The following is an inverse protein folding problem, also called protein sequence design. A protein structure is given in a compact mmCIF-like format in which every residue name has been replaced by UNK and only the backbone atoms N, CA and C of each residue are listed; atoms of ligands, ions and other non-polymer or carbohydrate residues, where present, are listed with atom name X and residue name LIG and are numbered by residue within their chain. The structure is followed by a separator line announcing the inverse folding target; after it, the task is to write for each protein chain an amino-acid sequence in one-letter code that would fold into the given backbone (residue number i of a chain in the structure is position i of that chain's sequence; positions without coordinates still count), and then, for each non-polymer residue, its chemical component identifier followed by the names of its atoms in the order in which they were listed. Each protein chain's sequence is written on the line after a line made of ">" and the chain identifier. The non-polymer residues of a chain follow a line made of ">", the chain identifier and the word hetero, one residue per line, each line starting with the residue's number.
data_IF_903629372642
#
_entry.id   IF_903629372642
#
_cell.length_a   1.000
_cell.length_b   1.000
_cell.length_c   1.000
_cell.angle_alpha   90.00
_cell.angle_beta   90.00
_cell.angle_gamma   90.00
#
_symmetry.space_group_name_H-M   'P 1'
#
loop_
_entity.id
_entity.type
_entity.pdbx_description
1 polymer ?
#
# COMPACT_ATOMS: atom_id res chain seq x y z
N UNK A 1 6.02 -8.79 -22.72
CA UNK A 1 6.22 -8.95 -21.74
C UNK A 1 7.39 -9.99 -21.35
N UNK A 2 8.57 -9.63 -20.49
CA UNK A 2 9.48 -10.63 -20.19
C UNK A 2 8.48 -11.93 -19.90
N UNK A 3 9.84 -12.91 -20.15
CA UNK A 3 9.21 -14.54 -19.42
C UNK A 3 8.96 -14.53 -18.14
N UNK A 4 7.41 -15.33 -17.56
CA UNK A 4 6.94 -15.45 -16.48
C UNK A 4 8.59 -16.32 -15.55
N UNK A 5 8.67 -15.98 -14.13
CA UNK A 5 9.60 -16.54 -13.78
C UNK A 5 9.07 -17.56 -13.63
N UNK A 6 10.80 -18.69 -14.16
CA UNK A 6 10.53 -19.98 -13.66
C UNK A 6 10.13 -19.89 -12.04
N UNK A 7 9.76 -21.80 -11.84
CA UNK A 7 9.12 -22.36 -10.39
C UNK A 7 10.27 -21.78 -9.41
N UNK A 8 11.41 -21.99 -9.90
CA UNK A 8 12.81 -21.90 -8.91
C UNK A 8 12.73 -20.68 -8.49
N UNK A 9 12.31 -19.40 -8.89
CA UNK A 9 12.76 -17.98 -8.87
C UNK A 9 12.23 -17.64 -7.86
N UNK A 10 13.59 -16.73 -6.78
CA UNK A 10 13.29 -16.50 -5.33
C UNK A 10 12.08 -15.37 -5.66
N UNK A 11 11.16 -15.45 -3.85
CA UNK A 11 10.26 -14.91 -4.10
C UNK A 11 9.85 -13.31 -4.07
N UNK A 12 11.48 -12.20 -4.25
CA UNK A 12 11.34 -11.11 -4.67
C UNK A 12 10.97 -11.38 -6.36
N UNK A 13 11.98 -12.22 -7.16
CA UNK A 13 11.69 -11.99 -8.24
C UNK A 13 10.35 -12.30 -9.10
N UNK A 14 10.01 -13.15 -8.18
CA UNK A 14 8.54 -13.35 -8.51
C UNK A 14 7.38 -12.38 -8.20
N UNK A 15 7.80 -11.48 -6.97
CA UNK A 15 7.45 -10.37 -7.03
C UNK A 15 7.26 -9.12 -8.02
N UNK A 16 8.56 -9.04 -8.51
CA UNK A 16 9.07 -8.14 -9.60
C UNK A 16 8.11 -8.26 -10.88
N UNK A 17 7.78 -9.22 -10.92
CA UNK A 17 6.99 -9.74 -12.53
C UNK A 17 5.55 -9.45 -12.12
N UNK A 18 5.04 -9.84 -10.98
CA UNK A 18 3.86 -10.17 -10.46
C UNK A 18 3.34 -8.15 -10.50
N UNK A 19 4.10 -7.29 -10.13
CA UNK A 19 4.42 -5.89 -10.10
C UNK A 19 4.53 -4.93 -11.29
N UNK A 20 4.39 -5.77 -12.30
CA UNK A 20 4.51 -4.97 -13.76
C UNK A 20 3.19 -5.91 -14.18
N UNK A 21 3.02 -6.18 -13.55
CA UNK A 21 1.73 -7.11 -14.12
C UNK A 21 0.01 -6.06 -13.04
N UNK A 22 0.60 -5.67 -12.09
CA UNK A 22 -0.11 -4.70 -10.58
C UNK A 22 -0.40 -3.34 -11.61
N UNK A 23 0.84 -2.88 -12.23
CA UNK A 23 1.13 -1.68 -13.10
C UNK A 23 0.43 -1.42 -13.79
N UNK A 24 0.13 -2.35 -15.01
CA UNK A 24 -0.70 -2.54 -15.79
C UNK A 24 -2.07 -2.50 -15.71
N UNK A 25 -2.80 -3.98 -14.69
CA UNK A 25 -4.56 -3.90 -14.16
C UNK A 25 -4.33 -2.42 -13.59
N UNK A 26 -3.70 -1.86 -12.69
CA UNK A 26 -3.72 -0.46 -12.06
C UNK A 26 -4.24 0.71 -12.81
N UNK A 27 -3.07 0.61 -14.15
CA UNK A 27 -3.59 1.68 -15.02
C UNK A 27 -4.89 1.33 -15.98
N UNK A 28 -5.36 0.27 -16.12
CA UNK A 28 -6.42 -0.06 -17.23
C UNK A 28 -7.82 0.02 -15.91
N UNK A 29 -7.71 -0.02 -14.49
CA UNK A 29 -8.78 0.85 -13.65
C UNK A 29 -8.56 1.88 -13.31
N UNK A 30 -7.57 2.82 -13.59
CA UNK A 30 -7.58 4.11 -13.33
C UNK A 30 -7.32 5.14 -14.47
N UNK A 31 -7.72 4.47 -15.66
CA UNK A 31 -7.94 5.37 -17.09
C UNK A 31 -8.95 5.99 -17.09
N UNK A 32 -8.95 7.13 -17.98
CA UNK A 32 -10.43 7.68 -18.30
C UNK A 32 -10.64 7.81 -19.90
N UNK A 33 -10.03 7.03 -20.55
CA UNK A 33 -10.06 7.20 -21.67
C UNK A 33 -9.47 5.63 -22.10
N UNK A 34 -9.67 5.18 -23.66
CA UNK A 34 -8.86 3.64 -24.03
C UNK A 34 -7.96 4.31 -24.61
N UNK A 35 -7.18 5.76 -25.07
CA UNK A 35 -6.10 5.94 -25.51
C UNK A 35 -5.20 5.55 -24.33
N UNK A 36 -5.09 6.35 -23.28
CA UNK A 36 -4.49 6.06 -21.98
C UNK A 36 -4.33 4.29 -21.94
N UNK A 37 -5.23 3.56 -22.18
CA UNK A 37 -5.25 1.83 -21.95
C UNK A 37 -4.04 1.50 -23.28
N UNK A 38 -3.94 2.36 -24.01
CA UNK A 38 -2.96 1.93 -25.13
C UNK A 38 -2.12 2.42 -25.61
N UNK A 39 -1.52 3.72 -24.38
CA UNK A 39 0.04 4.26 -24.86
C UNK A 39 1.00 3.24 -23.95
N UNK A 40 1.34 3.27 -24.59
CA UNK A 40 3.05 2.96 -24.30
C UNK A 40 3.79 3.17 -22.83
N UNK A 41 4.64 2.09 -22.31
CA UNK A 41 4.83 2.10 -21.75
C UNK A 41 5.70 3.40 -20.93
N UNK A 42 6.13 4.11 -22.41
CA UNK A 42 6.83 5.44 -22.53
C UNK A 42 6.48 6.91 -22.82
N UNK A 43 4.82 6.45 -22.71
CA UNK A 43 4.10 7.84 -23.06
C UNK A 43 3.67 8.31 -21.84
N UNK A 44 4.67 8.71 -20.88
CA UNK A 44 4.30 9.71 -19.48
C UNK A 44 3.82 10.78 -19.70
N UNK A 45 2.21 11.38 -19.55
CA UNK A 45 1.90 12.35 -20.30
C UNK A 45 1.11 12.45 -18.79
N UNK A 46 1.45 13.47 -18.00
CA UNK A 46 1.08 13.84 -16.92
C UNK A 46 -0.23 14.18 -16.89
N UNK A 47 -1.11 14.42 -16.17
CA UNK A 47 -2.97 14.75 -16.31
C UNK A 47 -2.69 15.99 -15.85
N UNK A 48 -3.46 16.05 -15.10
CA UNK A 48 -3.84 17.69 -13.99
C UNK A 48 -3.25 17.30 -12.74
N UNK A 49 -3.53 18.50 -11.71
CA UNK A 49 -2.94 18.79 -10.52
C UNK A 49 -4.48 17.58 -10.07
N UNK A 50 -4.02 17.03 -8.79
CA UNK A 50 -4.31 16.16 -8.42
C UNK A 50 -5.59 16.48 -6.92
N UNK A 51 -6.67 15.96 -7.01
CA UNK A 51 -7.50 16.91 -5.88
C UNK A 51 -7.63 15.48 -4.39
N UNK A 52 -8.54 16.03 -3.83
CA UNK A 52 -8.71 15.23 -2.57
C UNK A 52 -9.68 13.95 -3.28
N UNK A 53 -10.92 14.14 -4.39
CA UNK A 53 -11.05 12.92 -5.34
C UNK A 53 -10.52 12.16 -5.80
N UNK A 54 -9.27 12.01 -6.33
CA UNK A 54 -8.72 11.44 -7.30
C UNK A 54 -7.91 10.61 -5.93
N UNK A 55 -7.31 10.72 -4.75
CA UNK A 55 -7.06 10.16 -3.78
C UNK A 55 -8.00 8.94 -3.77
N UNK A 56 -9.42 9.50 -3.39
CA UNK A 56 -10.30 8.22 -2.81
C UNK A 56 -10.86 7.35 -4.19
N UNK A 57 -10.38 7.55 -5.36
CA UNK A 57 -10.62 6.50 -6.54
C UNK A 57 -9.45 5.82 -6.23
N UNK A 58 -7.94 6.36 -6.02
CA UNK A 58 -6.73 5.82 -6.21
C UNK A 58 -6.55 4.93 -4.75
N UNK A 59 -7.15 4.72 -3.50
CA UNK A 59 -7.06 4.27 -2.05
C UNK A 59 -8.16 3.08 -2.46
N UNK A 60 -9.39 3.09 -3.40
CA UNK A 60 -10.19 2.20 -3.44
C UNK A 60 -9.22 0.92 -4.56
N UNK A 61 -8.63 1.77 -5.59
CA UNK A 61 -8.11 0.77 -6.85
C UNK A 61 -6.68 -0.09 -5.95
N UNK A 62 -6.07 1.01 -4.80
CA UNK A 62 -4.89 0.33 -4.64
C UNK A 62 -5.16 -0.92 -3.47
N UNK A 63 -6.28 -0.45 -2.52
CA UNK A 63 -6.63 -1.71 -1.19
C UNK A 63 -6.65 -3.06 -2.19
N UNK A 64 -7.98 -3.21 -3.07
CA UNK A 64 -7.49 -4.43 -4.25
C UNK A 64 -6.28 -5.17 -4.95
N UNK A 65 -5.86 -4.07 -4.99
CA UNK A 65 -3.96 -4.82 -5.82
C UNK A 65 -3.19 -5.13 -4.57
N UNK A 66 -3.27 -4.33 -3.25
CA UNK A 66 -2.52 -4.53 -2.20
C UNK A 66 -3.10 -6.14 -1.51
N UNK A 67 -4.85 -6.38 -1.54
CA UNK A 67 -4.69 -7.46 -0.89
C UNK A 67 -4.80 -8.50 -1.52
N UNK A 68 -5.10 -8.46 -3.11
CA UNK A 68 -4.70 -9.58 -4.15
C UNK A 68 -2.66 -10.01 -3.81
N UNK A 69 -2.05 -8.70 -3.92
CA UNK A 69 -0.34 -9.12 -3.52
C UNK A 69 -0.32 -9.77 -2.11
N UNK A 70 -1.32 -9.40 -0.55
CA UNK A 70 -1.12 -9.72 0.17
C UNK A 70 -1.51 -11.41 0.38
N UNK A 71 -2.32 -11.89 -0.19
CA UNK A 71 -2.91 -13.06 -0.59
C UNK A 71 -1.95 -14.28 -1.25
N UNK A 72 -1.17 -13.97 -1.35
CA UNK A 72 -0.04 -14.43 -2.61
C UNK A 72 1.23 -14.40 -1.60
N UNK A 73 1.27 -13.94 -0.33
CA UNK A 73 2.60 -14.34 0.35
C UNK A 73 1.95 -15.34 2.13
N UNK A 74 3.35 -16.37 1.52
CA UNK A 74 2.57 -17.62 2.37
C UNK A 74 2.77 -17.49 3.45
N UNK A 75 3.13 -16.63 4.25
CA UNK A 75 3.06 -16.25 5.60
C UNK A 75 1.92 -15.82 5.77
N UNK A 76 1.13 -15.13 4.95
CA UNK A 76 0.30 -14.61 5.34
C UNK A 76 -1.61 -16.07 5.90
N UNK A 77 -1.20 -16.73 5.38
CA UNK A 77 -2.20 -18.13 5.04
C UNK A 77 -1.63 -18.81 6.19
N UNK A 78 -0.56 -18.17 6.96
CA UNK A 78 -0.32 -19.14 8.35
C UNK A 78 -1.02 -18.25 9.71
N UNK A 79 -1.01 -17.13 9.34
CA UNK A 79 -2.16 -16.15 10.33
C UNK A 79 -3.28 -16.70 10.54
N UNK A 80 -3.63 -17.70 9.66
CA UNK A 80 -4.66 -18.94 10.56
C UNK A 80 -4.42 -19.76 10.89
N UNK A 81 -5.07 -20.39 11.94
CA UNK A 81 -4.64 -21.43 13.18
C UNK A 81 -4.56 -22.87 11.95
N UNK A 82 -3.62 -23.63 12.33
CA UNK A 82 -3.47 -24.56 11.67
C UNK A 82 -4.51 -25.60 12.02
N UNK A 83 -5.27 -25.41 13.26
CA UNK A 83 -6.50 -26.32 13.27
C UNK A 83 -7.48 -25.94 11.81
N UNK A 84 -7.31 -25.11 11.74
CA UNK A 84 -8.68 -25.19 9.81
C UNK A 84 -8.17 -25.79 9.39
N UNK A 85 -7.32 -26.38 8.96
CA UNK A 85 -6.90 -27.50 7.75
C UNK A 85 -7.27 -29.00 8.46
N UNK A 86 -7.84 -28.78 9.83
CA UNK A 86 -8.41 -30.29 10.39
C UNK A 86 -10.48 -29.96 10.79
N UNK A 87 -10.71 -29.07 10.95
CA UNK A 87 -12.08 -28.41 11.25
C UNK A 87 -12.79 -28.24 9.78
N UNK A 88 -12.14 -28.44 8.42
CA UNK A 88 -13.36 -28.50 7.60
C UNK A 88 -13.48 -30.25 7.35
N UNK A 89 -13.24 -30.92 8.78
CA UNK A 89 -13.88 -31.95 8.88
C UNK A 89 -15.03 -32.20 9.94
N UNK A 90 -15.24 -30.90 11.11
CA UNK A 90 -15.99 -30.69 12.16
C UNK A 90 -16.17 -30.07 12.25
N UNK A 91 -18.33 -29.37 11.90
CA UNK A 91 -19.06 -28.52 12.27
C UNK A 91 -18.83 -28.09 13.33
N UNK A 92 -18.88 -27.27 14.00
CA UNK A 92 -19.85 -26.89 15.35
C UNK A 92 -18.96 -26.16 16.44
N UNK A 93 -17.33 -25.87 15.93
CA UNK A 93 -16.56 -24.74 16.80
C UNK A 93 -16.26 -23.69 15.94
N UNK A 94 -17.01 -23.72 14.38
CA UNK A 94 -15.87 -22.90 13.67
C UNK A 94 -15.93 -21.51 13.81
N UNK A 95 -17.21 -20.68 14.48
CA UNK A 95 -17.64 -19.48 14.35
C UNK A 95 -16.45 -18.45 15.21
N UNK A 96 -15.84 -18.82 16.37
CA UNK A 96 -15.44 -18.31 17.25
C UNK A 96 -13.65 -17.96 16.68
N UNK A 97 -13.01 -18.93 16.06
CA UNK A 97 -11.42 -18.87 15.68
C UNK A 97 -11.05 -18.35 14.16
N UNK A 98 -11.94 -18.63 13.41
CA UNK A 98 -12.31 -18.10 12.00
C UNK A 98 -12.56 -16.60 12.01
N UNK A 99 -13.35 -16.49 12.98
CA UNK A 99 -13.55 -14.37 12.97
C UNK A 99 -12.22 -13.93 13.67
N UNK A 100 -11.53 -15.04 14.52
CA UNK A 100 -10.37 -14.50 15.08
C UNK A 100 -9.28 -14.03 14.57
N UNK A 101 -9.04 -15.37 13.43
CA UNK A 101 -7.84 -15.04 12.42
C UNK A 101 -8.32 -14.13 11.58
N UNK A 102 -9.03 -13.54 10.88
CA UNK A 102 -10.00 -12.61 9.90
C UNK A 102 -9.24 -11.59 10.91
N UNK A 103 -9.74 -11.31 12.28
CA UNK A 103 -9.62 -10.03 12.84
C UNK A 103 -8.19 -9.77 12.79
N UNK A 104 -7.12 -10.56 13.20
CA UNK A 104 -5.54 -10.20 13.07
C UNK A 104 -5.55 -9.98 11.74
N UNK A 105 -5.86 -10.60 10.16
CA UNK A 105 -5.07 -10.36 8.83
C UNK A 105 -5.78 -8.50 8.77
N UNK A 106 -7.00 -8.47 8.79
CA UNK A 106 -7.60 -6.80 8.45
C UNK A 106 -7.04 -6.22 9.76
N UNK A 107 -6.65 -6.46 11.13
CA UNK A 107 -5.49 -5.26 11.58
C UNK A 107 -4.11 -5.22 11.09
N UNK A 108 -3.52 -6.10 10.28
CA UNK A 108 -2.16 -5.98 9.53
C UNK A 108 -2.60 -5.15 8.31
N UNK A 109 -3.60 -5.37 7.40
CA UNK A 109 -4.29 -4.74 6.04
C UNK A 109 -4.77 -3.21 6.58
N UNK A 110 -5.25 -3.20 7.67
CA UNK A 110 -5.29 -1.61 7.90
C UNK A 110 -4.16 -0.35 8.37
N UNK A 111 -3.50 -1.41 9.40
CA UNK A 111 -2.39 -0.71 9.76
C UNK A 111 -0.81 -0.50 8.09
N UNK A 112 -1.21 -1.05 7.16
CA UNK A 112 -0.47 -1.13 5.75
C UNK A 112 -1.03 -0.54 5.12
N UNK A 113 -2.31 -0.06 4.84
CA UNK A 113 -3.01 0.46 3.76
C UNK A 113 -2.48 1.59 2.99
N UNK A 114 -2.27 2.55 4.13
CA UNK A 114 -1.55 3.80 4.15
C UNK A 114 -0.15 4.07 3.34
N UNK A 115 0.39 2.86 4.09
CA UNK A 115 1.99 2.89 4.08
C UNK A 115 2.07 1.98 2.60
N UNK A 116 1.26 1.66 2.25
CA UNK A 116 1.13 0.26 0.14
C UNK A 116 0.82 1.66 -0.40
N UNK A 117 0.09 2.48 0.12
CA UNK A 117 -0.47 3.88 -0.94
C UNK A 117 0.65 4.57 -0.97
N UNK A 118 1.33 5.36 0.14
CA UNK A 118 2.69 6.19 0.02
C UNK A 118 3.54 5.53 -0.62
N UNK A 119 3.73 4.41 -0.46
CA UNK A 119 5.02 3.81 -1.03
C UNK A 119 5.33 3.84 -2.69
N UNK A 120 4.21 3.36 -3.01
CA UNK A 120 3.43 3.48 -4.55
C UNK A 120 3.24 4.42 -5.31
N UNK A 121 3.22 5.94 -4.22
CA UNK A 121 2.80 6.75 -5.30
C UNK A 121 4.47 7.57 -5.22
N UNK A 122 5.26 7.28 -4.60
CA UNK A 122 6.32 8.01 -4.51
C UNK A 122 7.47 7.08 -5.28
N UNK A 123 7.61 5.71 -5.65
CA UNK A 123 8.13 4.77 -6.05
C UNK A 123 8.02 5.59 -7.65
N UNK A 124 6.30 5.45 -8.09
CA UNK A 124 6.08 6.02 -9.07
C UNK A 124 6.39 6.85 -9.62
N UNK A 125 6.33 8.13 -8.76
CA UNK A 125 7.40 9.62 -8.89
C UNK A 125 8.27 9.35 -9.35
N UNK A 126 9.70 8.58 -8.78
CA UNK A 126 10.87 8.24 -8.40
C UNK A 126 11.27 7.47 -9.82
N UNK A 127 10.46 6.38 -10.26
CA UNK A 127 10.36 5.83 -11.86
C UNK A 127 10.61 7.11 -12.98
N UNK A 128 9.55 7.75 -12.66
CA UNK A 128 9.04 9.02 -13.83
C UNK A 128 10.46 9.81 -13.24
N UNK A 129 11.58 9.63 -12.58
CA UNK A 129 11.94 10.55 -12.71
C UNK A 129 12.05 11.85 -11.86
N UNK A 130 11.07 12.59 -11.82
CA UNK A 130 10.49 13.21 -11.11
C UNK A 130 10.80 14.09 -9.77
N UNK A 131 11.37 15.27 -9.54
CA UNK A 131 11.84 15.72 -7.41
C UNK A 131 11.04 16.82 -7.50
N UNK A 132 10.10 17.39 -8.39
CA UNK A 132 9.58 18.95 -8.14
C UNK A 132 8.40 19.08 -7.73
N UNK A 133 8.04 17.34 -7.94
CA UNK A 133 6.34 17.37 -7.51
C UNK A 133 6.20 15.54 -7.17
N UNK A 134 5.17 15.67 -6.39
CA UNK A 134 4.58 13.92 -6.06
C UNK A 134 3.50 13.50 -7.40
N UNK A 135 3.58 12.35 -8.15
CA UNK A 135 3.21 11.92 -9.31
C UNK A 135 2.34 10.83 -8.57
N UNK A 136 1.12 10.70 -8.29
CA UNK A 136 0.11 10.02 -8.50
C UNK A 136 -0.04 8.72 -9.40
N UNK A 137 -0.05 7.21 -9.10
CA UNK A 137 -0.02 6.09 -10.48
C UNK A 137 -1.47 6.70 -10.93
N UNK A 138 -1.92 7.54 -10.98
CA UNK A 138 -3.35 7.99 -11.89
C UNK A 138 -2.57 8.77 -13.39
N UNK A 139 -1.50 9.33 -12.83
CA UNK A 139 -0.56 10.23 -13.42
C UNK A 139 -1.08 11.95 -12.89
N UNK A 140 -1.86 12.16 -12.19
CA UNK A 140 -2.10 13.03 -11.87
C UNK A 140 -0.92 13.50 -10.81
N UNK A 141 -1.12 14.92 -10.66
CA UNK A 141 0.37 15.38 -10.12
C UNK A 141 -0.04 16.35 -8.65
N UNK A 142 0.92 16.39 -7.62
CA UNK A 142 1.21 17.28 -6.91
C UNK A 142 1.86 18.24 -6.76
N UNK A 143 2.03 20.01 -6.34
CA UNK A 143 3.40 20.45 -6.99
C UNK A 143 3.61 21.26 -5.74
N UNK A 144 4.26 20.90 -4.99
CA UNK A 144 4.67 22.06 -3.43
C UNK A 144 4.73 23.40 -3.86
N UNK A 145 3.69 24.36 -2.67
CA UNK A 145 3.26 25.43 -2.95
C UNK A 145 2.54 26.18 -3.78
N UNK A 146 2.01 25.00 -4.91
CA UNK A 146 1.33 24.90 -5.74
C UNK A 146 -0.14 24.15 -5.70
N UNK A 147 -1.14 25.31 -5.68
CA UNK A 147 -2.68 24.91 -5.40
C UNK A 147 -3.33 24.91 -6.99
N UNK A 148 -4.32 24.26 -7.15
CA UNK A 148 -5.38 24.87 -7.96
C UNK A 148 -6.11 25.83 -7.70
N UNK A 149 -6.63 26.70 -8.45
CA UNK A 149 -7.39 27.72 -8.03
C UNK A 149 -8.70 27.48 -8.10
N UNK A 150 -9.22 27.65 -6.47
CA UNK A 150 -10.32 27.19 -5.66
C UNK A 150 -11.79 28.29 -6.25
N UNK A 151 -12.49 27.68 -6.17
CA UNK A 151 -14.00 28.42 -6.18
C UNK A 151 -14.43 29.24 -5.11
N UNK A 152 -14.95 30.49 -4.88
CA UNK A 152 -14.78 31.68 -4.12
C UNK A 152 -15.06 30.85 -2.58
N UNK A 153 -15.68 29.95 -1.99
CA UNK A 153 -17.30 29.32 -1.41
C UNK A 153 -16.47 28.64 -0.16
N UNK A 154 -15.24 28.26 -0.15
CA UNK A 154 -14.73 27.09 0.43
C UNK A 154 -14.85 27.08 1.99
N UNK A 155 -15.20 26.33 2.71
CA UNK A 155 -15.24 25.52 3.92
C UNK A 155 -13.50 25.70 4.78
N UNK A 156 -13.85 26.04 5.99
CA UNK A 156 -12.30 26.02 6.56
C UNK A 156 -11.70 24.35 6.76
N UNK A 157 -12.38 23.47 6.31
CA UNK A 157 -11.71 22.24 6.01
C UNK A 157 -10.79 21.96 4.93
N UNK A 158 -11.68 22.20 4.00
CA UNK A 158 -11.11 22.27 2.38
C UNK A 158 -9.61 23.17 2.43
N UNK A 159 -9.44 24.51 2.95
CA UNK A 159 -8.29 24.97 3.17
C UNK A 159 -6.88 24.04 3.89
N UNK A 160 -7.43 23.55 4.79
CA UNK A 160 -6.45 22.48 5.82
C UNK A 160 -5.99 21.39 4.63
N UNK A 161 -6.87 20.35 4.27
CA UNK A 161 -6.69 19.30 2.63
C UNK A 161 -5.43 20.31 2.18
N UNK A 162 -6.07 21.18 1.12
CA UNK A 162 -4.99 21.96 0.50
C UNK A 162 -3.64 22.21 1.18
N UNK A 163 -3.65 22.64 2.51
CA UNK A 163 -2.19 22.93 2.87
C UNK A 163 -1.61 21.93 3.06
N UNK A 164 -2.11 20.72 2.88
CA UNK A 164 -1.91 19.50 3.15
C UNK A 164 -0.86 19.14 2.16
N UNK A 165 -1.78 19.18 0.83
CA UNK A 165 -1.50 18.25 -0.48
C UNK A 165 -0.47 19.11 -1.08
N UNK A 166 -0.80 20.29 -0.78
CA UNK A 166 0.19 21.24 -1.64
C UNK A 166 1.15 22.34 -1.12
N UNK A 167 1.23 21.48 0.82
CA UNK A 167 2.57 22.38 1.25
C UNK A 167 3.78 22.02 1.47
N UNK A 168 4.14 22.24 2.77
CA UNK A 168 5.25 21.69 3.23
C UNK A 168 5.53 20.28 3.66
N UNK A 169 4.35 19.66 3.54
CA UNK A 169 4.45 17.85 3.56
C UNK A 169 4.45 17.10 2.40
N UNK A 170 3.92 17.85 1.06
CA UNK A 170 4.27 17.52 -0.16
C UNK A 170 6.19 17.90 -0.31
N UNK A 171 6.22 18.71 -0.22
CA UNK A 171 8.33 18.93 0.24
C UNK A 171 9.08 18.04 0.63
N UNK A 172 8.62 17.80 1.68
CA UNK A 172 8.43 16.82 2.75
C UNK A 172 9.05 15.23 2.31
N UNK A 173 7.82 15.10 1.57
CA UNK A 173 7.67 13.96 0.48
C UNK A 173 8.96 14.02 -0.22
N UNK A 174 9.55 15.03 -0.96
CA UNK A 174 10.55 15.06 -1.77
C UNK A 174 11.78 14.56 -1.09
N UNK A 175 11.83 14.98 -0.39
CA UNK A 175 13.14 15.65 0.51
C UNK A 175 13.60 14.35 1.44
N UNK A 176 12.43 13.94 1.88
CA UNK A 176 13.16 12.33 2.67
C UNK A 176 12.73 10.87 2.26
N UNK A 177 11.73 10.90 0.98
CA UNK A 177 11.57 9.50 -0.03
C UNK A 177 12.23 9.87 -1.07
N UNK A 178 11.51 10.71 -2.20
CA UNK A 178 11.57 10.61 -3.31
C UNK A 178 12.76 10.98 -3.98
N UNK A 179 13.78 11.80 -3.57
CA UNK A 179 14.91 12.07 -3.85
C UNK A 179 16.12 10.72 -3.30
N UNK A 180 15.98 10.81 -2.17
CA UNK A 180 16.52 9.56 -1.28
C UNK A 180 16.64 8.68 -2.31
N UNK A 181 15.64 7.62 -2.56
CA UNK A 181 15.36 6.90 -3.16
C UNK A 181 15.62 6.51 -4.93
N UNK A 182 15.67 7.69 -5.18
CA UNK A 182 16.16 8.34 -6.44
C UNK A 182 17.80 8.19 -6.56
N UNK A 183 18.26 8.95 -5.48
CA UNK A 183 19.45 8.80 -5.62
C UNK A 183 20.81 7.46 -5.61
N UNK A 184 19.63 6.91 -4.80
CA UNK A 184 19.93 5.43 -4.66
C UNK A 184 19.82 4.39 -5.50
N UNK A 185 19.22 4.85 -6.74
CA UNK A 185 18.49 3.99 -7.08
C UNK A 185 18.04 2.90 -6.65
N UNK A 186 16.88 3.38 -6.45
CA UNK A 186 15.95 2.14 -5.85
C UNK A 186 15.01 1.02 -6.47
N UNK A 187 15.70 -0.54 -6.86
CA UNK A 187 15.10 -1.06 -8.03
C UNK A 187 13.58 -1.55 -7.23
N UNK A 188 12.54 -1.88 -8.46
CA UNK A 188 11.86 -3.03 -7.96
C UNK A 188 11.74 -3.46 -6.83
N UNK A 189 12.84 -5.00 -6.91
CA UNK A 189 13.05 -5.41 -6.27
C UNK A 189 13.33 -5.47 -4.46
N UNK A 190 13.89 -4.11 -4.47
CA UNK A 190 13.99 -3.37 -3.00
C UNK A 190 12.88 -2.84 -2.82
N UNK A 191 11.99 -2.62 -3.70
CA UNK A 191 10.71 -1.76 -3.09
C UNK A 191 9.50 -2.76 -2.92
N UNK A 192 9.55 -3.85 -3.24
CA UNK A 192 8.63 -5.13 -2.99
C UNK A 192 9.49 -5.52 -1.74
N UNK A 193 10.81 -5.47 -1.28
CA UNK A 193 11.10 -5.75 0.05
C UNK A 193 10.89 -5.07 0.93
N UNK A 194 10.48 -3.32 0.99
CA UNK A 194 10.38 -2.65 1.67
C UNK A 194 9.02 -2.46 2.09
N UNK A 195 8.15 -2.92 0.93
CA UNK A 195 6.58 -3.59 1.02
C UNK A 195 6.72 -4.37 2.31
N UNK A 196 6.81 -5.48 1.92
CA UNK A 196 7.10 -6.30 2.88
C UNK A 196 7.16 -6.68 4.06
N UNK A 197 8.48 -5.67 4.57
CA UNK A 197 8.95 -5.45 5.58
C UNK A 197 7.87 -4.44 6.43
N UNK A 198 7.66 -3.28 5.69
CA UNK A 198 6.38 -2.90 6.42
C UNK A 198 4.92 -3.49 6.85
N UNK A 199 4.31 -3.96 5.87
CA UNK A 199 3.34 -5.20 5.94
C UNK A 199 3.47 -5.78 7.65
N UNK A 200 4.54 -6.66 7.38
CA UNK A 200 5.25 -7.43 8.95
C UNK A 200 5.61 -6.56 10.05
N UNK A 201 5.80 -5.52 9.68
CA UNK A 201 6.41 -4.52 10.70
C UNK A 201 5.17 -3.27 10.62
N UNK A 202 4.12 -4.52 11.48
CA UNK A 202 2.89 -2.81 11.56
C UNK A 202 2.73 -2.19 13.02
N UNK A 203 3.96 -2.00 13.69
CA UNK A 203 3.77 -1.40 15.00
C UNK A 203 2.78 -2.31 15.93
N UNK A 204 2.47 -1.54 17.19
CA UNK A 204 1.31 -1.82 18.31
C UNK A 204 -0.02 -1.97 17.68
N UNK A 205 -0.38 -2.80 17.16
CA UNK A 205 -2.01 -2.76 16.12
C UNK A 205 -2.55 -4.09 17.45
N UNK A 206 -2.05 -4.50 17.97
CA UNK A 206 -2.71 -5.19 19.34
C UNK A 206 -2.96 -6.80 18.58
N UNK A 207 -1.82 -7.43 17.74
CA UNK A 207 -1.82 -8.65 17.61
C UNK A 207 -2.02 -9.70 18.91
N UNK A 208 -2.30 -10.70 18.53
CA UNK A 208 -2.05 -12.23 19.39
C UNK A 208 -0.32 -12.18 19.98
N UNK A 209 -0.05 -12.67 20.63
CA UNK A 209 1.26 -13.46 20.66
C UNK A 209 2.22 -14.25 19.70
N UNK A 210 0.95 -15.84 19.34
CA UNK A 210 1.10 -16.40 17.91
C UNK A 210 1.56 -14.94 16.78
N UNK A 211 0.75 -14.73 16.38
CA UNK A 211 0.78 -13.36 15.04
C UNK A 211 1.76 -12.55 15.10
N UNK A 212 2.09 -11.99 16.54
CA UNK A 212 3.25 -11.01 16.52
C UNK A 212 4.91 -12.25 16.15
N UNK A 213 4.81 -13.60 16.42
CA UNK A 213 6.00 -13.87 16.41
C UNK A 213 5.39 -14.77 14.99
N UNK A 214 4.53 -14.85 14.15
CA UNK A 214 4.51 -15.07 13.04
C UNK A 214 5.19 -14.02 12.40
N UNK A 215 4.78 -13.18 11.99
CA UNK A 215 4.65 -11.35 11.37
C UNK A 215 6.70 -11.07 11.65
N UNK A 216 6.88 -11.45 12.83
CA UNK A 216 8.21 -10.99 13.17
C UNK A 216 9.54 -11.99 13.16
N UNK A 217 8.82 -13.47 13.35
CA UNK A 217 9.95 -14.26 13.11
C UNK A 217 10.34 -14.96 11.25
N UNK A 218 8.87 -15.39 11.09
CA UNK A 218 8.29 -15.58 9.31
C UNK A 218 8.20 -14.93 8.99
N UNK A 219 7.74 -13.75 8.74
CA UNK A 219 7.28 -12.47 7.26
C UNK A 219 8.41 -11.97 7.51
N UNK A 220 8.86 -11.27 8.29
CA UNK A 220 10.05 -10.34 8.29
C UNK A 220 11.11 -10.67 7.93
N UNK A 221 11.76 -11.76 8.45
CA UNK A 221 12.79 -12.73 8.70
C UNK A 221 13.08 -13.27 7.13
N UNK A 222 12.28 -13.93 6.51
CA UNK A 222 11.91 -14.44 5.28
C UNK A 222 12.05 -13.24 4.23
N UNK A 223 11.72 -11.70 4.52
CA UNK A 223 11.50 -10.84 3.82
C UNK A 223 13.12 -10.19 3.43
N UNK A 224 13.60 -10.57 4.45
CA UNK A 224 15.26 -9.67 4.47
C UNK A 224 16.16 -10.86 4.05
N UNK A 225 15.78 -12.71 4.34
CA UNK A 225 16.96 -13.54 3.74
C UNK A 225 16.79 -13.63 2.08
N UNK A 226 15.33 -13.51 1.87
CA UNK A 226 15.29 -13.05 0.25
C UNK A 226 15.54 -12.12 -0.26
N UNK A 227 15.88 -11.33 0.22
CA UNK A 227 16.61 -9.63 -0.56
C UNK A 227 17.98 -9.88 -0.56
N UNK A 228 18.66 -10.39 0.72
CA UNK A 228 20.09 -11.26 0.27
C UNK A 228 20.34 -12.04 -0.74
N UNK A 229 19.25 -12.93 -1.44
CA UNK A 229 19.33 -14.29 -3.10
C UNK A 229 18.87 -12.76 -3.47
N UNK A 230 18.53 -11.85 -3.25
CA UNK A 230 17.79 -11.24 -4.53
C UNK A 230 19.15 -9.84 -4.78
N UNK A 231 20.12 -9.94 -3.63
CA UNK A 231 21.08 -8.99 -3.90
C UNK A 231 22.51 -9.81 -5.03
N UNK A 232 22.55 -11.32 -4.44
CA UNK A 232 23.55 -12.13 -5.10
C UNK A 232 23.19 -12.59 -6.32
N UNK A 233 21.78 -12.44 -6.69
CA UNK A 233 21.44 -12.68 -8.20
C UNK A 233 21.81 -11.20 -8.91
N UNK A 234 21.73 -10.26 -8.23
CA UNK A 234 21.85 -8.81 -9.16
C UNK A 234 23.01 -8.94 -9.00
N UNK A 235 23.93 -9.27 -8.49
CA UNK A 235 25.61 -8.97 -8.08
C UNK A 235 25.83 -8.00 -7.56
N UNK A 236 25.23 -8.01 -6.60
CA UNK A 236 25.30 -6.52 -5.50
C UNK A 236 26.59 -7.04 -4.46
N UNK A 237 27.39 -6.59 -4.41
CA UNK A 237 28.61 -6.73 -4.13
C UNK A 237 28.85 -5.67 -2.66
N UNK A 238 28.36 -5.05 -2.00
CA UNK A 238 28.42 -4.33 -0.99
C UNK A 238 26.82 -4.49 -0.05
N UNK A 239 26.30 -5.76 -0.15
CA UNK A 239 24.50 -5.91 0.51
C UNK A 239 24.66 -5.11 1.94
N UNK A 240 25.19 -5.18 2.80
CA UNK A 240 25.44 -4.62 4.14
C UNK A 240 24.74 -3.11 3.92
N UNK A 241 25.70 -2.16 3.19
CA UNK A 241 25.84 -1.43 3.21
C UNK A 241 24.55 -0.90 1.96
N UNK A 242 24.25 -1.30 1.40
CA UNK A 242 22.94 -1.50 1.06
C UNK A 242 21.27 -1.58 1.37
N UNK A 243 21.28 -3.23 2.10
CA UNK A 243 20.44 -3.18 3.03
C UNK A 243 20.26 -2.03 4.26
N UNK A 244 21.32 -1.56 4.88
CA UNK A 244 21.35 -0.61 5.88
C UNK A 244 20.99 0.73 4.79
N UNK A 245 21.12 1.04 3.70
CA UNK A 245 20.48 2.17 3.10
C UNK A 245 18.87 1.87 2.75
N UNK A 246 18.63 0.85 2.82
CA UNK A 246 16.80 0.52 2.14
C UNK A 246 15.99 0.62 3.79
N UNK A 247 16.87 -0.05 4.97
CA UNK A 247 15.79 0.13 6.05
C UNK A 247 16.01 1.76 7.00
N UNK A 248 17.05 2.68 6.51
CA UNK A 248 17.09 4.35 6.55
C UNK A 248 15.74 4.70 6.27
N UNK A 249 15.49 4.31 5.09
CA UNK A 249 13.73 4.90 4.42
C UNK A 249 12.57 4.46 5.47
N UNK A 250 12.51 3.30 6.03
CA UNK A 250 11.27 3.18 6.77
C UNK A 250 10.59 3.96 8.07
N UNK A 251 11.43 4.82 8.36
CA UNK A 251 11.41 5.82 9.51
C UNK A 251 10.43 6.67 8.68
N UNK A 252 10.74 7.19 7.44
CA UNK A 252 9.91 8.16 6.07
C UNK A 252 8.33 7.51 6.33
N UNK A 253 8.19 5.85 6.21
CA UNK A 253 7.09 5.59 6.29
C UNK A 253 6.21 4.80 7.25
N UNK A 254 7.28 4.83 8.35
CA UNK A 254 6.08 4.30 10.12
C UNK A 254 6.02 5.93 10.51
N UNK A 255 4.66 5.62 11.16
CA UNK A 255 4.57 6.69 12.13
C UNK A 255 4.93 7.02 13.36
N UNK A 256 5.77 7.15 13.56
CA UNK A 256 7.03 7.54 14.66
C UNK A 256 6.70 8.88 14.77
N UNK A 257 6.51 9.29 16.37
CA UNK A 257 6.52 10.73 16.94
C UNK A 257 7.44 11.57 17.08
N UNK A 258 8.58 11.06 15.77
CA UNK A 258 9.62 12.47 15.93
C UNK A 258 9.56 12.78 14.46
N UNK A 259 9.25 12.52 13.11
CA UNK A 259 8.86 13.51 11.99
C UNK A 259 7.60 13.84 11.95
N UNK A 260 7.84 15.07 11.34
CA UNK A 260 6.49 15.65 10.84
C UNK A 260 5.47 14.96 9.71
N UNK A 261 6.45 14.32 9.12
CA UNK A 261 5.73 13.69 8.35
C UNK A 261 4.56 12.25 8.88
N UNK A 262 4.95 11.39 9.62
CA UNK A 262 4.14 11.11 10.49
C UNK A 262 2.67 11.75 11.05
N UNK A 263 2.82 12.99 11.29
CA UNK A 263 1.58 13.66 11.83
C UNK A 263 0.73 14.23 10.65
N UNK A 264 1.85 14.42 9.18
CA UNK A 264 0.93 14.30 8.13
C UNK A 264 0.22 12.48 7.70
N UNK A 265 1.03 11.76 7.84
CA UNK A 265 0.21 10.41 7.24
C UNK A 265 -1.11 10.76 8.23
N UNK A 266 -1.14 10.58 9.23
CA UNK A 266 -2.39 10.43 10.68
C UNK A 266 -3.17 11.55 10.21
N UNK A 267 -2.68 12.67 9.72
CA UNK A 267 -3.94 13.95 9.61
C UNK A 267 -4.63 13.73 8.01
N UNK A 268 -3.49 13.51 7.57
CA UNK A 268 -4.12 12.99 6.40
C UNK A 268 -5.05 11.77 6.26
N UNK A 269 -5.11 10.41 7.08
CA UNK A 269 -5.67 9.64 7.56
C UNK A 269 -6.79 10.37 8.28
N UNK A 270 -6.98 11.44 9.47
CA UNK A 270 -7.48 12.23 10.15
C UNK A 270 -8.85 13.06 8.97
N UNK A 271 -8.01 13.47 7.92
CA UNK A 271 -9.06 14.40 6.72
C UNK A 271 -9.85 12.71 5.78
N UNK A 272 -9.04 12.15 5.70
CA UNK A 272 -9.34 10.56 4.83
C UNK A 272 -10.26 10.24 5.96
N UNK A 273 -10.58 10.01 6.27
CA UNK A 273 -11.34 9.40 7.81
C UNK A 273 -12.75 10.44 7.75
N UNK A 274 -12.40 11.83 7.93
CA UNK A 274 -13.42 12.69 8.44
C UNK A 274 -14.21 12.90 7.01
N UNK A 275 -13.30 12.64 5.55
CA UNK A 275 -13.88 12.96 4.12
C UNK A 275 -14.57 11.75 3.89
N UNK A 276 -14.56 10.39 4.57
CA UNK A 276 -14.96 9.50 4.52
C UNK A 276 -16.01 9.04 5.38
N UNK A 277 -16.32 9.48 6.38
CA UNK A 277 -17.17 9.74 7.93
C UNK A 277 -18.21 11.00 7.70
N UNK A 278 -17.74 12.24 7.41
CA UNK A 278 -18.17 13.03 6.79
C UNK A 278 -19.32 13.04 6.09
N UNK A 279 -18.80 12.97 4.69
CA UNK A 279 -19.18 13.15 3.37
C UNK A 279 -20.03 11.71 3.16
N UNK A 280 -20.83 11.21 3.17
CA UNK A 280 -21.81 10.41 2.29
C UNK A 280 -21.04 8.75 1.31
N UNK A 281 -20.26 8.60 1.76
CA UNK A 281 -19.74 7.30 0.99
C UNK A 281 -19.13 6.12 1.51
N UNK A 282 -20.10 6.16 3.09
CA UNK A 282 -20.27 4.62 3.11
C UNK A 282 -20.88 3.67 2.28
N UNK A 283 -21.58 4.17 1.62
CA UNK A 283 -22.65 3.51 0.79
C UNK A 283 -21.74 3.22 -0.45
N UNK A 284 -20.35 3.95 -0.72
CA UNK A 284 -19.42 3.26 -1.65
C UNK A 284 -18.78 2.25 -1.14
N UNK A 285 -17.98 2.22 -0.40
CA UNK A 285 -17.08 1.16 0.73
C UNK A 285 -17.84 0.14 0.21
N UNK A 286 -19.20 0.14 0.19
CA UNK A 286 -20.49 -0.86 0.56
C UNK A 286 -19.94 -1.51 -1.66
N UNK A 287 -20.38 -0.53 -2.21
CA UNK A 287 -20.49 -1.15 -3.56
C UNK A 287 -19.30 -1.38 -4.13
N UNK A 288 -18.05 -0.97 -2.99
CA UNK A 288 -17.09 -1.37 -4.26
C UNK A 288 -16.29 -2.86 -3.67
N UNK A 289 -17.12 -3.65 -2.28
CA UNK A 289 -16.43 -4.66 -2.15
C UNK A 289 -17.53 -5.42 -2.77
N UNK A 290 -18.60 -5.36 -3.61
CA UNK A 290 -19.35 -6.26 -4.10
C UNK A 290 -19.20 -6.41 -6.06
N UNK A 291 -17.95 -5.57 -5.80
CA UNK A 291 -17.34 -5.56 -7.51
C UNK A 291 -16.02 -6.78 -7.31
N UNK A 292 -15.66 -7.04 -6.52
CA UNK A 292 -14.34 -8.09 -6.23
C UNK A 292 -15.37 -9.37 -6.30
N UNK A 293 -15.10 -10.48 -7.64
CA UNK A 293 -15.58 -11.39 -8.20
C UNK A 293 -15.53 -12.62 -6.95
N UNK A 294 -14.17 -12.62 -6.39
CA UNK A 294 -14.03 -13.67 -4.94
C UNK A 294 -14.10 -13.51 -4.06
N UNK A 295 -14.34 -12.38 -3.51
CA UNK A 295 -15.15 -12.27 -2.18
C UNK A 295 -16.51 -12.79 -1.77
N UNK A 296 -17.37 -14.03 -2.91
CA UNK A 296 -18.38 -14.25 -2.72
C UNK A 296 -18.84 -15.57 -1.85
N UNK A 297 -18.22 -15.09 -0.71
CA UNK A 297 -18.62 -16.47 0.33
C UNK A 297 -19.22 -15.56 1.98
N UNK A 298 -20.41 -15.23 1.67
CA UNK A 298 -21.42 -14.43 2.15
C UNK A 298 -21.46 -14.05 3.78
N UNK A 299 -20.54 -15.09 4.72
CA UNK A 299 -20.24 -15.10 6.08
C UNK A 299 -19.15 -13.91 6.21
N UNK A 300 -17.68 -13.92 5.28
CA UNK A 300 -16.60 -13.13 5.25
C UNK A 300 -17.34 -11.67 5.49
N UNK A 301 -17.99 -11.35 4.56
CA UNK A 301 -18.87 -10.03 4.04
C UNK A 301 -19.13 -9.40 5.55
N UNK A 302 -20.01 -9.72 6.26
CA UNK A 302 -20.84 -8.78 6.90
C UNK A 302 -19.74 -8.96 8.06
N UNK A 303 -18.74 -9.51 8.85
CA UNK A 303 -17.67 -9.20 9.97
C UNK A 303 -16.69 -8.28 9.26
N UNK A 304 -16.27 -8.07 8.22
CA UNK A 304 -15.61 -7.14 7.91
C UNK A 304 -15.54 -5.95 8.05
N UNK A 305 -16.95 -5.73 7.43
CA UNK A 305 -17.86 -4.11 7.31
C UNK A 305 -18.06 -4.07 8.84
N UNK A 306 -18.81 -4.80 9.36
CA UNK A 306 -18.86 -4.65 10.63
C UNK A 306 -17.98 -4.40 11.35
N UNK A 307 -16.76 -4.90 11.56
CA UNK A 307 -15.47 -4.77 12.68
C UNK A 307 -14.66 -3.19 11.80
N UNK A 308 -15.11 -2.59 10.54
CA UNK A 308 -14.53 -1.47 9.75
C UNK A 308 -15.24 -0.47 10.30
N UNK A 309 -16.72 -0.78 10.49
CA UNK A 309 -17.55 0.72 10.76
C UNK A 309 -17.86 1.00 12.22
N UNK A 310 -17.92 -0.15 13.33
CA UNK A 310 -18.25 -0.20 14.74
C UNK A 310 -17.09 -0.16 15.76
N UNK A 311 -15.81 -0.79 14.95
CA UNK A 311 -14.90 -0.50 15.52
C UNK A 311 -14.54 -1.20 16.77
N UNK A 312 -14.94 -2.70 16.87
CA UNK A 312 -14.45 -3.46 17.91
C UNK A 312 -13.35 -4.27 17.04
#
# INVERSE_FOLDING_TARGET
>A
MPPSPLPSSGLIARQCYDFEDQKRRRRAMLCRSLEEILMSDTDFTLRDMATAEDYAVLFQVQMVLMFEWVEKLPEFCLLLDPLDKVVQSVHVIDIGINRLNHVLQTKLLRAFALRYLLLDNVFHTMELGYEDRIVLVNNNYMKPFEAPPLPQNDLTDEKRVELMMYGAEAQAMLDDLVIPMKRMALKVGEMMTLRMIMFWNPGNVGLTPSGIEIARTVGFNNAVKELHHYFEGEGVTDVEHRIGNLLLLLPAFTVSSVSPLPFFLYELLLIFLRIFILQKHVRYLYELVKLIPSFGKMNEWDSFMDVLLNGL
#
